data_IF_477082943071
#
_entry.id   IF_477082943071
#
_cell.length_a   1.000
_cell.length_b   1.000
_cell.length_c   1.000
_cell.angle_alpha   90.00
_cell.angle_beta   90.00
_cell.angle_gamma   90.00
#
_symmetry.space_group_name_H-M   'P 1'
#
loop_
_entity.id
_entity.type
_entity.pdbx_description
1 polymer ?
#
# COMPACT_ATOMS: atom_id res chain seq x y z
N UNK A 1 8.72 25.45 -18.58
CA UNK A 1 8.68 26.13 -17.34
C UNK A 1 9.03 25.23 -16.80
N UNK A 2 9.91 25.50 -15.15
CA UNK A 2 9.80 24.24 -14.34
C UNK A 2 8.79 24.25 -13.05
N UNK A 3 8.04 22.88 -13.01
CA UNK A 3 7.57 23.68 -11.77
C UNK A 3 8.17 23.22 -10.52
N UNK A 4 8.10 23.68 -9.73
CA UNK A 4 8.76 23.16 -8.25
C UNK A 4 8.28 21.77 -7.79
N UNK A 5 9.21 21.08 -6.84
CA UNK A 5 9.01 19.94 -6.22
C UNK A 5 7.72 19.89 -5.43
N UNK A 6 7.15 20.57 -5.26
CA UNK A 6 6.20 20.68 -4.09
C UNK A 6 4.14 21.14 -4.95
N UNK A 7 4.84 21.53 -5.88
CA UNK A 7 3.13 21.44 -7.06
C UNK A 7 3.02 20.12 -7.18
N UNK A 8 1.51 19.96 -6.86
CA UNK A 8 0.58 18.94 -7.02
C UNK A 8 0.51 18.44 -8.51
N UNK A 9 0.70 18.98 -9.46
CA UNK A 9 0.79 18.90 -10.55
C UNK A 9 2.07 17.65 -11.07
N UNK A 10 2.94 17.69 -10.37
CA UNK A 10 4.20 17.45 -10.23
C UNK A 10 4.23 15.71 -9.47
N UNK A 11 3.12 15.03 -9.19
CA UNK A 11 2.75 14.43 -8.49
C UNK A 11 2.91 13.20 -9.29
N UNK A 12 3.79 12.37 -9.00
CA UNK A 12 3.86 11.08 -9.71
C UNK A 12 3.10 10.24 -8.75
N UNK A 13 1.75 9.34 -8.98
CA UNK A 13 0.99 8.54 -8.42
C UNK A 13 1.62 7.95 -8.44
N UNK A 14 1.71 6.14 -7.25
CA UNK A 14 1.75 5.29 -7.19
C UNK A 14 0.86 4.46 -8.38
N UNK A 15 1.07 2.64 -8.06
CA UNK A 15 -0.06 2.07 -8.51
C UNK A 15 -1.05 2.10 -7.74
N UNK A 16 -0.77 1.96 -6.35
CA UNK A 16 -2.50 1.88 -5.36
C UNK A 16 -3.63 3.54 -5.56
N UNK A 17 -2.98 4.21 -5.98
CA UNK A 17 -4.05 5.34 -5.94
C UNK A 17 -4.31 4.98 -7.35
N UNK A 18 -3.78 4.39 -8.36
CA UNK A 18 -4.00 4.78 -10.19
C UNK A 18 -5.60 3.62 -9.95
N UNK A 19 -5.47 2.76 -8.63
CA UNK A 19 -6.17 1.14 -8.93
C UNK A 19 -7.59 1.81 -8.28
N UNK A 20 -7.41 2.92 -7.96
CA UNK A 20 -8.90 3.76 -7.11
C UNK A 20 -10.25 3.05 -7.41
N UNK A 21 -11.32 2.39 -7.17
CA UNK A 21 -12.46 1.78 -7.26
C UNK A 21 -12.19 0.43 -8.23
N UNK A 22 -10.80 -0.40 -8.00
CA UNK A 22 -10.54 -1.11 -8.82
C UNK A 22 -9.97 -1.99 -7.81
N UNK A 23 -9.53 -3.72 -8.51
CA UNK A 23 -8.97 -4.11 -7.53
C UNK A 23 -7.37 -4.28 -7.56
N UNK A 24 -6.61 -4.65 -6.30
CA UNK A 24 -5.53 -4.62 -6.15
C UNK A 24 -5.05 -6.24 -5.92
N UNK A 25 -4.09 -6.49 -7.02
CA UNK A 25 -3.71 -8.31 -6.84
C UNK A 25 -2.34 -8.26 -6.67
N UNK A 26 -2.29 -9.15 -5.57
CA UNK A 26 -0.70 -9.41 -4.91
C UNK A 26 -0.46 -10.59 -4.95
N UNK A 27 0.94 -11.13 -5.72
CA UNK A 27 1.06 -12.40 -5.84
C UNK A 27 2.40 -12.39 -4.69
N UNK A 28 2.28 -13.53 -3.75
CA UNK A 28 3.22 -13.98 -3.02
C UNK A 28 3.11 -12.99 -1.68
N UNK A 29 2.38 -12.55 -1.35
CA UNK A 29 2.52 -11.50 -0.07
C UNK A 29 3.57 -12.15 1.31
N UNK A 30 3.66 -12.85 1.73
CA UNK A 30 5.10 -13.45 2.70
C UNK A 30 6.50 -12.66 2.05
N UNK A 31 6.89 -12.50 0.81
CA UNK A 31 7.75 -12.13 -0.06
C UNK A 31 8.01 -10.62 -0.21
N UNK A 32 6.56 -10.06 0.28
CA UNK A 32 6.91 -8.52 -0.32
C UNK A 32 7.24 -8.22 1.02
N UNK A 33 7.99 -7.13 0.99
CA UNK A 33 8.87 -6.27 2.10
C UNK A 33 7.92 -5.65 3.20
N UNK A 34 7.70 -6.05 4.53
CA UNK A 34 7.17 -5.68 5.39
C UNK A 34 6.83 -4.11 5.35
N UNK A 35 7.14 -3.49 5.18
CA UNK A 35 7.13 -1.84 5.30
C UNK A 35 5.62 -1.98 3.84
N UNK A 36 5.94 -2.69 3.27
CA UNK A 36 5.07 -2.36 1.60
C UNK A 36 3.65 -3.19 2.37
N UNK A 37 3.66 -4.82 2.86
CA UNK A 37 2.91 -5.09 3.81
C UNK A 37 1.72 -3.96 4.91
N UNK A 38 2.74 -3.47 5.75
CA UNK A 38 1.94 -2.34 6.63
C UNK A 38 1.15 -1.53 5.63
N UNK A 39 2.13 -0.22 4.17
CA UNK A 39 1.36 0.32 3.91
C UNK A 39 -0.03 0.22 3.12
N UNK A 40 -0.03 -1.03 3.06
CA UNK A 40 -0.90 -2.17 2.39
C UNK A 40 -2.37 -1.98 3.30
N UNK A 41 -2.63 -2.26 4.26
CA UNK A 41 -2.80 -2.44 6.16
C UNK A 41 -3.27 -1.31 5.74
N UNK A 42 -2.53 -0.19 5.69
CA UNK A 42 -3.35 1.35 6.32
C UNK A 42 -3.93 1.89 5.01
N UNK A 43 -3.64 1.43 3.70
CA UNK A 43 -5.00 1.68 2.83
C UNK A 43 -5.88 0.85 3.53
N UNK A 44 -6.39 -0.35 3.40
CA UNK A 44 -7.17 -1.14 3.80
C UNK A 44 -8.10 -0.37 4.77
N UNK A 45 -7.44 -0.18 6.13
CA UNK A 45 -8.14 0.30 7.38
C UNK A 45 -8.14 1.78 7.29
N UNK A 46 -7.30 2.94 7.05
CA UNK A 46 -7.40 4.35 7.58
C UNK A 46 -8.44 4.72 5.59
N UNK A 47 -8.32 3.56 4.80
CA UNK A 47 -8.48 4.05 3.58
C UNK A 47 -7.77 5.03 3.28
N UNK A 48 -6.57 5.49 2.80
CA UNK A 48 -5.48 7.10 3.32
C UNK A 48 -4.16 6.15 2.63
N UNK A 49 -3.35 7.20 1.70
CA UNK A 49 -2.05 6.98 1.32
C UNK A 49 -1.64 8.37 1.39
N UNK A 50 0.05 8.15 1.58
CA UNK A 50 1.06 9.46 1.84
C UNK A 50 1.49 9.57 0.37
N UNK A 51 1.82 10.46 -0.19
CA UNK A 51 2.64 10.11 -1.47
C UNK A 51 3.87 11.33 -0.84
N UNK A 52 5.20 10.71 -1.15
CA UNK A 52 6.43 10.86 -0.24
C UNK A 52 6.67 12.01 -0.86
N UNK A 53 7.42 13.15 -0.01
CA UNK A 53 7.76 14.81 -0.39
C UNK A 53 5.97 15.59 -0.14
N UNK A 54 4.83 15.22 -0.32
CA UNK A 54 3.74 15.50 -0.15
C UNK A 54 2.94 15.59 1.14
N UNK A 55 2.19 16.61 1.42
CA UNK A 55 0.96 16.73 2.38
C UNK A 55 0.06 16.53 1.67
N UNK A 56 -0.39 15.24 0.83
CA UNK A 56 -1.26 14.59 0.39
C UNK A 56 -1.58 13.85 0.78
N UNK A 57 -3.47 13.83 1.32
CA UNK A 57 -3.93 12.13 1.82
C UNK A 57 -4.54 12.45 0.55
N UNK A 58 -5.13 10.83 0.34
CA UNK A 58 -5.92 10.66 -0.87
C UNK A 58 -7.01 9.32 -0.26
N UNK A 59 -8.36 9.65 -0.35
CA UNK A 59 -9.19 8.95 0.16
C UNK A 59 -9.65 7.72 -0.92
N UNK A 60 -9.10 6.17 -0.52
CA UNK A 60 -8.87 5.06 -1.14
C UNK A 60 -10.24 4.36 -1.61
N UNK A 61 -10.44 3.73 -2.48
CA UNK A 61 -11.34 2.78 -2.03
C UNK A 61 -10.92 1.71 -3.30
N UNK A 62 -10.24 0.96 -2.43
CA UNK A 62 -9.65 -0.39 -2.78
C UNK A 62 -10.06 -1.50 -2.62
N UNK A 63 -10.25 -2.73 -3.69
CA UNK A 63 -10.42 -4.23 -2.90
C UNK A 63 -9.16 -5.06 -3.08
N UNK A 64 -8.28 -5.18 -2.14
CA UNK A 64 -7.26 -5.80 -2.01
C UNK A 64 -7.46 -7.40 -2.25
N UNK A 65 -6.92 -8.15 -3.15
CA UNK A 65 -6.52 -9.85 -3.26
C UNK A 65 -5.23 -10.16 -2.98
N UNK A 66 -4.97 -10.90 -2.54
CA UNK A 66 -3.13 -11.55 -2.23
C UNK A 66 -3.43 -12.84 -2.43
N UNK A 67 -2.32 -13.47 -2.85
CA UNK A 67 -2.00 -15.02 -2.89
C UNK A 67 -0.63 -15.77 -1.57
N UNK A 68 -0.67 -16.90 -0.97
CA UNK A 68 0.53 -16.96 -0.69
C UNK A 68 0.18 -18.65 -0.43
N UNK A 69 1.71 -19.23 -0.50
CA UNK A 69 1.25 -20.30 0.06
C UNK A 69 1.21 -20.91 1.60
N UNK A 70 0.41 -21.56 1.81
CA UNK A 70 -0.64 -22.40 3.25
C UNK A 70 0.58 -22.06 3.78
N UNK A 71 2.05 -23.07 4.12
CA UNK A 71 2.77 -23.02 4.50
C UNK A 71 3.39 -21.25 5.10
N UNK A 72 3.63 -20.60 4.22
CA UNK A 72 4.07 -19.17 4.23
C UNK A 72 3.35 -18.37 5.15
N UNK A 73 1.82 -18.95 4.99
CA UNK A 73 1.43 -18.04 6.10
C UNK A 73 1.50 -18.12 7.95
N UNK A 74 2.21 -19.27 7.83
CA UNK A 74 2.61 -19.40 9.69
C UNK A 74 4.35 -19.65 9.29
N UNK A 75 5.24 -19.99 8.58
CA UNK A 75 6.33 -20.49 8.63
C UNK A 75 7.45 -18.92 8.12
N UNK A 76 6.66 -17.70 8.45
CA UNK A 76 8.38 -16.56 8.79
C UNK A 76 7.61 -15.71 10.58
N UNK A 77 7.10 -16.22 11.26
CA UNK A 77 6.79 -15.94 12.56
C UNK A 77 6.91 -14.66 13.32
N UNK A 78 6.98 -13.80 12.50
CA UNK A 78 6.84 -12.82 12.65
C UNK A 78 5.70 -12.25 11.97
N UNK A 79 4.32 -12.25 11.81
CA UNK A 79 3.45 -11.02 12.35
C UNK A 79 3.68 -9.87 12.83
N UNK A 80 3.94 -8.66 11.97
CA UNK A 80 4.26 -7.52 11.98
C UNK A 80 3.29 -7.18 13.24
N UNK A 81 4.02 -6.59 14.42
CA UNK A 81 3.46 -6.18 15.46
C UNK A 81 1.90 -5.36 15.47
N UNK A 82 2.16 -4.32 13.55
CA UNK A 82 0.58 -3.95 13.55
C UNK A 82 -0.62 -4.60 13.03
N UNK A 83 -0.11 -5.81 12.68
CA UNK A 83 -1.15 -6.66 12.16
C UNK A 83 -1.51 -7.87 13.02
N UNK A 84 -1.19 -7.81 14.04
CA UNK A 84 -1.68 -8.52 15.36
C UNK A 84 -2.95 -8.20 16.34
N UNK A 85 -3.30 -7.14 16.33
CA UNK A 85 -3.96 -5.92 16.78
C UNK A 85 -5.51 -6.11 16.26
#
# INVERSE_FOLDING_TARGET
EGRSLGDPETIAYGLIPRAHRGIVAVNELPDLAERIQVAMLNVMEERDIQVRGYTLRLPLDVLVVASANPEDYTNRGRIITPLKD
#
